data_IF_609427866414
#
_entry.id   IF_609427866414
#
_cell.length_a   1.000
_cell.length_b   1.000
_cell.length_c   1.000
_cell.angle_alpha   90.00
_cell.angle_beta   90.00
_cell.angle_gamma   90.00
#
_symmetry.space_group_name_H-M   'P 1'
#
loop_
_entity.id
_entity.type
_entity.pdbx_description
1 polymer ?
#
# COMPACT_ATOMS: atom_id res chain seq x y z
N UNK A 1 -16.75 0.65 -7.74
CA UNK A 1 -16.94 -1.18 -7.36
C UNK A 1 -18.37 -1.27 -7.57
N UNK A 2 -18.56 -2.53 -7.71
CA UNK A 2 -20.51 -2.99 -7.21
C UNK A 2 -20.61 -3.13 -5.98
N UNK A 3 -19.56 -3.49 -5.31
CA UNK A 3 -19.51 -3.78 -4.07
C UNK A 3 -19.59 -2.84 -3.07
N UNK A 4 -19.01 -0.53 -3.42
CA UNK A 4 -19.23 0.01 -2.94
C UNK A 4 -20.09 0.79 -3.14
N UNK A 5 -20.93 0.44 -4.22
CA UNK A 5 -22.74 1.02 -4.52
C UNK A 5 -23.50 0.04 -3.81
N UNK A 6 -23.37 -1.26 -3.80
CA UNK A 6 -23.95 -2.29 -2.42
C UNK A 6 -23.58 -1.54 -1.20
N UNK A 7 -22.66 -1.15 -0.97
CA UNK A 7 -22.74 -0.40 0.57
C UNK A 7 -22.86 0.54 0.84
N UNK A 8 -22.76 1.88 0.09
CA UNK A 8 -23.80 2.83 -0.17
C UNK A 8 -25.57 2.76 -0.40
N UNK A 9 -25.92 1.50 -0.23
CA UNK A 9 -27.28 1.49 -0.75
C UNK A 9 -27.55 0.47 0.65
N UNK A 10 -26.97 0.03 1.26
CA UNK A 10 -26.94 -0.57 2.53
C UNK A 10 -26.87 0.52 3.82
N UNK A 11 -26.43 1.30 3.65
CA UNK A 11 -25.98 2.83 4.56
C UNK A 11 -27.35 3.86 4.04
N UNK A 12 -28.03 3.75 3.10
CA UNK A 12 -29.13 4.34 2.76
C UNK A 12 -28.63 6.03 2.15
N UNK A 13 -27.49 5.29 1.84
CA UNK A 13 -27.23 6.65 1.03
C UNK A 13 -27.05 6.60 -0.54
N UNK A 14 -28.66 5.89 -1.58
CA UNK A 14 -28.52 5.86 -2.47
C UNK A 14 -30.27 6.52 -2.86
N UNK A 15 -30.38 7.35 -3.47
CA UNK A 15 -32.05 7.51 -3.90
C UNK A 15 -32.23 7.13 -5.50
N UNK A 16 -33.35 6.41 -5.50
CA UNK A 16 -33.67 6.52 -7.00
C UNK A 16 -35.11 7.12 -7.31
N UNK A 17 -35.20 8.04 -8.00
CA UNK A 17 -36.40 9.29 -8.25
C UNK A 17 -36.92 9.99 -7.00
N UNK A 18 -35.55 10.65 -6.28
CA UNK A 18 -35.99 11.15 -4.70
C UNK A 18 -36.17 10.25 -3.68
N UNK A 19 -36.12 8.61 -4.26
CA UNK A 19 -36.63 7.67 -3.33
C UNK A 19 -35.90 7.00 -2.76
N UNK A 20 -35.80 6.50 -1.12
CA UNK A 20 -34.51 5.95 -0.89
C UNK A 20 -33.90 4.47 -1.22
N UNK A 21 -33.03 4.25 -1.58
CA UNK A 21 -33.32 2.56 -2.18
C UNK A 21 -33.04 1.98 -0.97
N UNK A 22 -33.07 0.97 -0.22
CA UNK A 22 -33.18 -0.04 0.59
C UNK A 22 -32.14 -1.21 0.53
N UNK A 23 -32.54 -1.75 -1.00
CA UNK A 23 -32.79 -3.28 -1.23
C UNK A 23 -31.19 -3.22 -2.68
N UNK A 24 -30.11 -3.86 -2.69
CA UNK A 24 -29.23 -3.42 -3.56
C UNK A 24 -29.23 -4.32 -5.11
N UNK A 25 -30.43 -5.03 -5.26
CA UNK A 25 -31.30 -5.67 -5.79
C UNK A 25 -32.23 -5.11 -6.75
N UNK A 26 -32.31 -4.00 -6.47
CA UNK A 26 -33.61 -3.18 -7.02
C UNK A 26 -33.13 -2.67 -8.31
N UNK A 27 -34.49 -2.73 -9.18
CA UNK A 27 -34.15 -2.62 -10.74
C UNK A 27 -34.25 -1.21 -11.24
N UNK A 28 -32.94 -0.94 -11.78
CA UNK A 28 -33.32 0.36 -12.49
C UNK A 28 -34.17 0.44 -14.18
N UNK A 29 -34.50 1.49 -14.22
CA UNK A 29 -35.34 1.65 -15.64
C UNK A 29 -34.44 3.11 -16.24
N UNK A 30 -34.55 2.91 -17.68
CA UNK A 30 -33.80 4.14 -18.54
C UNK A 30 -34.62 5.22 -18.32
N UNK A 31 -34.00 6.48 -17.86
CA UNK A 31 -34.81 7.45 -17.42
C UNK A 31 -34.50 7.96 -15.71
N UNK A 32 -33.96 6.87 -14.99
CA UNK A 32 -34.21 7.07 -13.74
C UNK A 32 -32.92 7.74 -13.08
N UNK A 33 -33.54 8.65 -12.27
CA UNK A 33 -32.38 9.63 -11.68
C UNK A 33 -31.91 8.96 -10.40
N UNK A 34 -31.12 8.51 -10.47
CA UNK A 34 -30.13 8.09 -9.33
C UNK A 34 -28.91 9.00 -8.72
N UNK A 35 -29.13 9.18 -7.75
CA UNK A 35 -28.47 10.16 -6.62
C UNK A 35 -28.01 9.23 -5.56
N UNK A 36 -26.55 9.76 -5.42
CA UNK A 36 -25.85 8.83 -4.01
C UNK A 36 -24.92 9.93 -3.61
N UNK A 37 -24.85 10.15 -2.26
CA UNK A 37 -23.99 10.93 -1.42
C UNK A 37 -22.80 10.03 -0.97
N UNK A 38 -21.49 10.37 -1.11
CA UNK A 38 -20.46 9.74 -1.22
C UNK A 38 -19.82 10.51 0.02
N UNK A 39 -19.77 9.12 0.80
CA UNK A 39 -18.84 10.13 2.72
C UNK A 39 -17.86 10.65 2.01
N UNK A 40 -17.46 11.32 3.15
CA UNK A 40 -16.09 12.02 2.70
C UNK A 40 -15.24 11.02 2.80
N UNK A 41 -13.63 10.93 2.45
CA UNK A 41 -13.09 10.46 3.05
C UNK A 41 -12.72 10.05 4.71
N UNK A 42 -12.68 9.39 5.51
CA UNK A 42 -12.18 9.49 6.47
C UNK A 42 -10.92 10.28 6.43
N UNK A 43 -10.72 10.70 7.27
CA UNK A 43 -9.20 11.74 7.55
C UNK A 43 -8.51 10.54 8.22
N UNK A 44 -7.68 9.41 7.39
CA UNK A 44 -6.48 8.71 8.15
C UNK A 44 -5.94 9.48 9.16
N UNK A 45 -6.05 9.70 10.25
CA UNK A 45 -4.66 10.06 11.19
C UNK A 45 -3.91 9.10 11.61
N UNK A 46 -2.14 9.01 11.69
CA UNK A 46 -1.64 8.21 11.78
C UNK A 46 -1.50 8.64 13.32
N UNK A 47 -1.70 7.13 14.21
CA UNK A 47 -1.51 6.65 14.89
C UNK A 47 -0.32 6.10 15.60
N UNK A 48 0.84 6.51 16.38
CA UNK A 48 1.72 6.10 17.03
C UNK A 48 1.40 4.49 17.10
N UNK A 49 2.44 3.59 17.39
CA UNK A 49 2.22 2.35 17.39
C UNK A 49 3.89 1.56 18.25
N UNK A 50 3.23 1.27 19.47
CA UNK A 50 4.40 0.95 20.42
C UNK A 50 5.27 -0.45 19.51
N UNK A 51 6.46 -0.59 18.86
CA UNK A 51 6.55 -1.72 18.00
C UNK A 51 8.42 -1.30 18.26
N UNK A 52 8.89 -2.38 19.01
CA UNK A 52 10.67 -2.55 18.74
C UNK A 52 10.95 -2.40 17.20
N UNK A 53 11.37 -1.28 16.40
CA UNK A 53 12.01 -1.50 15.63
C UNK A 53 13.12 -2.03 15.77
N UNK A 54 13.60 -2.77 14.78
CA UNK A 54 15.30 -3.57 14.55
C UNK A 54 15.88 -2.72 13.82
N UNK A 55 16.72 -1.80 14.41
CA UNK A 55 17.31 -0.56 13.69
C UNK A 55 18.86 -1.20 13.37
N UNK A 56 19.18 -1.23 12.37
CA UNK A 56 20.18 -1.58 11.50
C UNK A 56 21.44 -1.13 11.19
N UNK A 57 21.26 0.04 10.80
CA UNK A 57 21.89 1.40 11.38
C UNK A 57 20.96 2.89 11.21
N UNK A 58 21.79 3.77 11.51
CA UNK A 58 20.89 5.37 11.46
C UNK A 58 22.05 6.21 11.75
N UNK A 59 21.83 7.32 10.73
CA UNK A 59 22.56 8.57 10.66
C UNK A 59 22.23 9.80 10.79
N UNK A 60 22.03 11.11 10.17
CA UNK A 60 21.36 12.32 10.30
C UNK A 60 20.51 12.14 9.11
N UNK A 61 20.25 11.58 8.28
CA UNK A 61 20.14 11.00 6.64
C UNK A 61 19.09 10.17 6.28
N UNK A 62 19.41 9.05 7.17
CA UNK A 62 18.23 8.06 7.09
C UNK A 62 18.41 6.72 8.16
N UNK A 63 17.26 6.22 8.23
CA UNK A 63 17.30 4.96 8.89
C UNK A 63 17.44 3.95 8.33
N UNK A 64 17.73 2.39 8.29
CA UNK A 64 17.83 1.14 8.16
C UNK A 64 17.22 0.50 9.19
N UNK A 65 16.13 -0.39 8.68
CA UNK A 65 15.50 -1.00 9.67
C UNK A 65 15.44 -2.33 8.58
N UNK A 66 15.72 -3.38 9.86
CA UNK A 66 15.42 -5.15 9.28
C UNK A 66 13.83 -5.36 9.50
N UNK A 67 12.70 -4.79 8.84
CA UNK A 67 11.34 -5.17 8.94
C UNK A 67 11.29 -6.45 8.89
N UNK A 68 10.45 -7.35 9.65
CA UNK A 68 10.18 -8.59 10.28
C UNK A 68 8.58 -8.58 9.14
N UNK A 69 8.21 -9.83 8.88
CA UNK A 69 7.59 -10.55 8.22
C UNK A 69 6.20 -10.30 9.11
N UNK A 70 5.10 -10.44 8.25
CA UNK A 70 3.80 -10.29 8.95
C UNK A 70 3.51 -8.75 9.60
N UNK A 71 4.19 -7.65 9.15
CA UNK A 71 3.72 -6.01 9.16
C UNK A 71 3.81 -5.26 8.11
N UNK A 72 2.79 -4.21 8.11
CA UNK A 72 2.79 -3.68 6.78
C UNK A 72 3.29 -2.30 6.68
N UNK A 73 3.91 -2.34 5.64
CA UNK A 73 4.69 -0.66 5.98
C UNK A 73 4.09 0.31 6.26
N UNK A 74 2.41 0.52 5.39
CA UNK A 74 1.73 1.50 5.53
C UNK A 74 0.73 1.26 6.09
N UNK A 75 -0.34 2.43 6.29
CA UNK A 75 -1.85 2.11 6.61
C UNK A 75 -2.64 1.80 5.08
N UNK A 76 -3.43 0.69 5.57
CA UNK A 76 -4.08 0.42 4.56
C UNK A 76 -5.93 -0.53 4.84
N UNK A 77 -6.62 -0.66 3.82
CA UNK A 77 -8.01 -0.76 4.38
C UNK A 77 -7.99 -1.97 5.14
N UNK A 78 -8.41 -1.77 6.33
CA UNK A 78 -8.44 -3.27 7.55
C UNK A 78 -7.30 -3.52 8.23
N UNK A 79 -6.20 -2.70 7.97
CA UNK A 79 -5.07 -2.05 8.84
C UNK A 79 -4.09 -0.50 8.89
N UNK A 80 -5.12 0.17 9.88
CA UNK A 80 -4.68 1.61 9.84
C UNK A 80 -3.71 1.85 10.98
N UNK A 81 -3.22 1.02 12.01
CA UNK A 81 -2.45 1.38 13.43
C UNK A 81 -1.62 0.75 13.34
N UNK A 82 -1.71 -0.61 13.00
CA UNK A 82 -0.80 -1.35 13.08
C UNK A 82 0.37 -1.19 12.34
N UNK A 83 1.39 -0.62 11.59
CA UNK A 83 2.24 -0.47 10.26
C UNK A 83 3.59 0.02 10.54
N UNK A 84 4.65 -0.20 10.39
CA UNK A 84 5.92 0.25 9.73
C UNK A 84 5.82 1.78 10.67
N UNK A 85 5.02 2.22 9.68
CA UNK A 85 5.15 4.30 9.59
C UNK A 85 4.53 4.46 10.93
N UNK A 86 3.28 3.53 11.50
CA UNK A 86 3.09 4.00 13.13
C UNK A 86 4.42 4.18 14.07
N UNK A 87 4.71 2.61 13.67
CA UNK A 87 5.90 2.68 14.50
C UNK A 87 7.26 3.51 14.44
N UNK A 88 7.82 4.17 13.25
CA UNK A 88 8.39 5.39 13.02
C UNK A 88 8.02 6.35 13.58
N UNK A 89 6.21 6.79 13.78
CA UNK A 89 5.99 7.89 14.10
C UNK A 89 5.81 8.12 16.02
N UNK A 90 5.93 6.53 16.51
CA UNK A 90 6.53 6.09 18.04
C UNK A 90 7.93 6.48 18.61
N UNK A 91 8.34 6.18 17.20
CA UNK A 91 10.05 6.65 17.85
C UNK A 91 10.40 7.44 17.86
N UNK A 92 9.77 8.68 17.63
CA UNK A 92 9.61 10.17 17.76
C UNK A 92 11.07 11.13 17.06
N UNK A 93 11.36 10.36 15.83
CA UNK A 93 12.51 10.84 14.94
C UNK A 93 11.76 11.97 13.80
N UNK A 94 12.71 12.83 13.43
CA UNK A 94 12.27 13.53 12.47
C UNK A 94 12.12 12.71 11.33
N UNK A 95 11.78 12.98 10.23
CA UNK A 95 11.53 11.85 8.84
C UNK A 95 11.02 13.02 8.16
N UNK A 96 11.48 12.64 6.75
CA UNK A 96 11.39 13.49 5.54
C UNK A 96 9.61 13.67 5.63
N UNK A 97 8.79 14.49 4.96
CA UNK A 97 7.27 15.27 5.12
C UNK A 97 6.86 15.15 3.16
N UNK A 98 7.90 14.69 2.62
CA UNK A 98 7.79 15.09 1.25
C UNK A 98 7.10 13.82 0.55
N UNK A 99 5.89 13.30 -0.11
CA UNK A 99 4.44 13.13 -1.17
C UNK A 99 3.75 12.72 -0.25
N UNK A 100 3.25 11.56 0.47
CA UNK A 100 2.13 10.99 1.16
C UNK A 100 2.04 11.48 2.63
N UNK A 101 1.38 12.36 3.29
CA UNK A 101 1.39 12.88 4.90
C UNK A 101 1.22 11.58 5.46
N UNK A 102 0.61 10.25 5.06
CA UNK A 102 0.23 8.87 5.42
C UNK A 102 1.77 7.84 5.71
N UNK A 103 2.90 8.68 4.78
CA UNK A 103 4.19 7.55 4.55
C UNK A 103 5.14 8.97 4.62
N UNK A 104 5.31 9.40 5.73
CA UNK A 104 6.55 10.04 5.72
C UNK A 104 7.82 9.20 6.05
N UNK A 105 9.19 9.56 5.21
CA UNK A 105 10.34 8.94 4.72
C UNK A 105 10.02 8.04 4.38
N UNK A 106 8.93 7.32 3.67
CA UNK A 106 9.04 6.01 2.82
C UNK A 106 9.23 6.31 1.39
N UNK A 107 10.57 5.54 0.76
CA UNK A 107 11.08 5.74 -0.15
C UNK A 107 10.48 4.73 -1.16
N UNK A 108 10.41 3.36 -0.53
CA UNK A 108 10.24 2.12 -0.86
C UNK A 108 9.26 1.39 0.01
N UNK A 109 8.93 0.29 -0.48
CA UNK A 109 8.14 -0.84 0.10
C UNK A 109 8.79 -2.22 -0.22
N UNK A 110 8.23 -3.01 0.47
CA UNK A 110 8.32 -4.53 1.07
C UNK A 110 6.66 -5.17 0.85
N UNK A 111 6.24 -6.09 0.80
CA UNK A 111 5.18 -6.63 1.07
C UNK A 111 5.02 -7.17 2.56
N UNK A 112 4.01 -7.23 3.31
CA UNK A 112 3.82 -7.52 4.80
C UNK A 112 4.59 -8.50 5.13
N UNK A 113 4.60 -9.62 4.28
CA UNK A 113 4.83 -10.89 4.68
C UNK A 113 6.52 -11.16 4.25
N UNK A 114 7.03 -10.03 3.54
CA UNK A 114 8.25 -10.27 3.22
C UNK A 114 9.08 -9.55 4.45
N UNK A 115 10.20 -9.99 4.59
CA UNK A 115 11.07 -9.42 5.60
C UNK A 115 12.43 -9.09 5.16
N UNK A 116 13.45 -8.38 5.62
CA UNK A 116 14.29 -7.73 5.14
C UNK A 116 14.39 -5.97 5.02
N UNK A 117 15.42 -5.73 4.35
CA UNK A 117 15.91 -4.13 5.20
C UNK A 117 15.06 -3.18 4.26
N UNK A 118 14.80 -1.89 4.64
CA UNK A 118 14.23 -1.24 4.73
C UNK A 118 14.92 -0.01 4.98
N UNK A 119 14.95 1.04 3.52
CA UNK A 119 15.44 2.22 4.06
C UNK A 119 13.90 3.44 4.00
N UNK A 120 14.51 4.44 5.37
CA UNK A 120 13.68 5.35 5.63
C UNK A 120 14.60 6.69 5.50
N UNK A 121 13.83 7.94 5.05
CA UNK A 121 14.65 9.37 4.67
C UNK A 121 14.66 9.90 5.72
N UNK A 122 15.44 10.31 6.49
CA UNK A 122 14.94 11.61 8.04
C UNK A 122 14.70 13.00 7.22
N UNK A 123 15.39 13.53 6.48
CA UNK A 123 14.86 14.48 5.47
C UNK A 123 14.75 14.46 4.34
N UNK A 124 14.04 16.00 3.83
CA UNK A 124 13.86 16.07 2.40
C UNK A 124 15.18 15.67 1.10
N UNK A 125 16.40 16.16 1.51
CA UNK A 125 17.23 15.77 0.26
C UNK A 125 17.37 14.39 0.38
N UNK A 126 17.99 13.72 1.33
CA UNK A 126 18.14 12.11 1.33
C UNK A 126 16.45 11.32 0.91
N UNK A 127 15.33 12.03 0.84
CA UNK A 127 14.07 11.73 0.05
C UNK A 127 14.15 11.56 -1.19
N UNK A 128 14.26 12.72 -1.32
CA UNK A 128 14.24 12.99 -2.86
C UNK A 128 15.75 11.94 -3.55
N UNK A 129 16.70 11.91 -3.25
CA UNK A 129 17.70 11.55 -3.56
C UNK A 129 17.46 9.81 -3.76
N UNK A 130 17.28 9.34 -2.44
CA UNK A 130 16.79 7.96 -2.18
C UNK A 130 15.50 7.31 -3.65
N UNK A 131 14.42 8.11 -3.82
CA UNK A 131 13.94 8.57 -4.33
C UNK A 131 13.90 8.48 -5.97
N UNK A 132 15.32 9.06 -6.29
CA UNK A 132 15.52 9.04 -7.89
C UNK A 132 16.44 7.66 -7.97
N UNK A 133 17.38 7.41 -7.14
CA UNK A 133 17.57 5.71 -7.04
C UNK A 133 17.01 4.71 -7.26
N UNK A 134 15.80 4.53 -6.46
CA UNK A 134 14.92 3.38 -6.42
C UNK A 134 14.54 3.66 -7.98
N UNK A 135 13.79 5.16 -8.57
CA UNK A 135 13.02 4.80 -10.01
C UNK A 135 13.88 5.12 -10.84
N UNK A 136 15.24 5.08 -10.41
CA UNK A 136 16.30 5.09 -12.01
C UNK A 136 17.35 3.56 -11.98
N UNK A 137 16.37 2.90 -11.03
CA UNK A 137 17.01 0.97 -10.87
C UNK A 137 18.39 1.10 -10.06
N UNK A 138 19.18 2.24 -10.05
CA UNK A 138 20.68 2.33 -9.16
C UNK A 138 21.02 1.42 -8.12
N UNK A 139 19.47 1.01 -7.30
CA UNK A 139 19.99 0.58 -6.46
C UNK A 139 20.07 -0.93 -6.29
N UNK A 140 20.97 -1.65 -6.05
CA UNK A 140 21.10 -3.04 -5.85
C UNK A 140 20.45 -3.82 -5.44
N UNK A 141 19.70 -4.23 -5.29
CA UNK A 141 18.38 -5.32 -4.43
C UNK A 141 18.39 -7.02 -4.81
N UNK A 142 18.79 -7.33 -3.45
CA UNK A 142 19.04 -8.86 -3.61
C UNK A 142 18.04 -9.91 -2.94
N UNK A 143 17.13 -10.62 -2.79
CA UNK A 143 16.36 -11.30 -2.48
C UNK A 143 16.26 -12.52 -2.18
N UNK A 144 15.94 -13.32 -1.11
CA UNK A 144 16.22 -14.87 -1.14
C UNK A 144 14.80 -15.05 -0.97
N UNK A 145 14.96 -16.47 -1.75
CA UNK A 145 13.49 -17.09 -1.76
C UNK A 145 13.35 -18.70 -1.45
N UNK A 146 12.65 -19.12 -0.77
CA UNK A 146 12.46 -20.61 -0.61
C UNK A 146 11.60 -20.76 -2.22
N UNK A 147 11.97 -21.51 -2.95
CA UNK A 147 10.70 -22.36 -3.93
C UNK A 147 10.35 -24.01 -4.00
N UNK A 148 10.06 -24.17 -4.32
CA UNK A 148 9.49 -25.45 -4.79
C UNK A 148 9.72 -26.16 -5.98
N UNK A 149 10.66 -27.18 -5.78
CA UNK A 149 11.26 -27.65 -6.72
C UNK A 149 12.46 -27.52 -7.05
N UNK A 150 12.95 -27.55 -8.35
CA UNK A 150 15.10 -26.89 -8.36
C UNK A 150 14.52 -26.21 -9.70
N UNK A 151 15.30 -25.31 -9.62
CA UNK A 151 15.62 -24.13 -11.10
C UNK A 151 16.33 -25.05 -12.06
N UNK A 152 15.77 -24.93 -13.27
CA UNK A 152 16.63 -25.77 -14.35
C UNK A 152 16.18 -24.74 -15.77
N UNK A 153 17.67 -23.73 -15.98
CA UNK A 153 18.67 -23.49 -15.67
C UNK A 153 18.96 -22.90 -14.13
N UNK A 154 19.97 -23.30 -13.10
CA UNK A 154 20.23 -22.77 -12.41
C UNK A 154 20.14 -21.22 -12.01
N UNK A 155 20.64 -20.34 -12.80
CA UNK A 155 20.78 -19.12 -13.27
C UNK A 155 19.68 -18.70 -14.59
N UNK A 156 19.28 -17.24 -14.69
CA UNK A 156 18.95 -16.86 -15.65
C UNK A 156 17.94 -15.61 -15.21
N UNK A 157 17.33 -14.99 -16.28
CA UNK A 157 16.95 -13.48 -16.52
C UNK A 157 15.30 -14.24 -16.76
N UNK A 158 14.31 -13.43 -15.78
CA UNK A 158 13.09 -13.42 -16.28
C UNK A 158 12.45 -11.94 -16.31
N UNK A 159 11.97 -11.87 -17.58
CA UNK A 159 11.53 -10.30 -17.98
C UNK A 159 9.43 -10.31 -18.18
N UNK A 160 8.95 -10.17 -17.16
CA UNK A 160 7.86 -10.43 -17.38
C UNK A 160 6.72 -8.85 -17.25
N UNK A 161 5.37 -8.74 -18.03
CA UNK A 161 4.54 -7.38 -17.44
C UNK A 161 3.80 -7.94 -16.46
N UNK A 162 3.86 -6.82 -15.04
CA UNK A 162 2.84 -7.60 -14.03
C UNK A 162 1.82 -6.44 -14.02
N UNK A 163 0.43 -7.19 -14.18
CA UNK A 163 -0.89 -6.55 -14.25
C UNK A 163 -1.81 -6.71 -13.20
N UNK A 164 -2.94 -5.84 -12.64
CA UNK A 164 -3.88 -6.51 -12.01
C UNK A 164 -4.60 -6.91 -12.64
N UNK A 165 -5.19 -8.24 -12.10
CA UNK A 165 -6.39 -8.78 -12.81
C UNK A 165 -7.58 -7.73 -13.11
N UNK A 166 -8.07 -7.85 -14.14
CA UNK A 166 -9.43 -6.87 -14.17
C UNK A 166 -10.32 -7.02 -12.78
N UNK A 167 -10.71 -8.52 -12.96
CA UNK A 167 -11.87 -9.29 -12.43
C UNK A 167 -11.01 -8.76 -10.18
N UNK A 168 -10.26 -8.85 -10.33
CA UNK A 168 -10.08 -9.20 -8.60
C UNK A 168 -9.22 -8.24 -8.66
N UNK A 169 -9.22 -7.08 -8.13
CA UNK A 169 -7.89 -5.97 -8.02
C UNK A 169 -6.99 -6.20 -6.72
N UNK A 170 -7.04 -7.38 -6.50
CA UNK A 170 -5.84 -7.59 -5.36
C UNK A 170 -5.18 -8.97 -5.82
N UNK A 171 -5.59 -9.31 -6.97
CA UNK A 171 -4.90 -10.81 -7.57
C UNK A 171 -3.50 -9.76 -8.44
N UNK A 172 -2.46 -9.94 -8.67
CA UNK A 172 -1.18 -9.83 -9.63
C UNK A 172 -1.39 -10.64 -10.32
N UNK A 173 -1.23 -10.66 -11.76
CA UNK A 173 -0.82 -11.54 -12.69
C UNK A 173 0.47 -11.41 -13.18
N UNK A 174 1.33 -12.16 -13.76
CA UNK A 174 2.44 -12.32 -14.31
C UNK A 174 1.67 -12.42 -15.93
N UNK A 175 1.91 -11.53 -16.83
CA UNK A 175 1.65 -11.34 -18.13
C UNK A 175 3.23 -12.18 -18.56
N UNK A 176 2.59 -13.25 -20.03
CA UNK A 176 3.17 -13.56 -20.99
C UNK A 176 3.12 -12.80 -22.41
N UNK A 177 3.74 -11.79 -22.31
CA UNK A 177 3.62 -11.59 -23.99
C UNK A 177 3.69 -12.51 -24.81
N UNK A 178 2.62 -11.97 -25.80
CA UNK A 178 2.35 -12.84 -26.96
C UNK A 178 3.30 -12.15 -27.70
#
# INVERSE_FOLDING_TARGET
SRTRVKNLILKEKLKINNSLVKDPSKKISTGDNIIFEIPDPKKVSLKPYEYKLDIVHEDLDLIVINKKAGISMHPSVGNYDNTIVNALMNYNKKLSNIGDELRPGIVHRIDKDTSGLIVIAKNNISHENLSSQFAEHSITRVYQALIWGKLRPQNGKIETFITRRSKYSQMIEVGVTK
#
